data_IF_998368509739
#
_entry.id   IF_998368509739
#
_cell.length_a   1.000
_cell.length_b   1.000
_cell.length_c   1.000
_cell.angle_alpha   90.00
_cell.angle_beta   90.00
_cell.angle_gamma   90.00
#
_symmetry.space_group_name_H-M   'P 1'
#
loop_
_entity.id
_entity.type
_entity.pdbx_description
1 polymer ?
#
# COMPACT_ATOMS: atom_id res chain seq x y z
N UNK A 1 -6.43 -4.32 4.19
CA UNK A 1 -6.28 -4.76 2.75
C UNK A 1 -5.24 -6.12 2.58
N UNK A 2 -6.07 -6.88 3.23
CA UNK A 2 -5.29 -8.43 2.55
C UNK A 2 -5.65 -8.56 1.53
N UNK A 3 -5.81 -7.83 -0.10
CA UNK A 3 -5.64 -8.42 -1.03
C UNK A 3 -4.44 -8.41 -1.88
N UNK A 4 -3.74 -7.70 -1.37
CA UNK A 4 -2.08 -8.80 -1.79
C UNK A 4 -1.67 -9.68 -1.07
N UNK A 5 -2.41 -10.66 -0.11
CA UNK A 5 -1.75 -11.56 0.34
C UNK A 5 -2.65 -12.38 -0.11
N UNK A 6 -3.99 -12.30 -0.70
CA UNK A 6 -4.73 -13.22 -1.75
C UNK A 6 -4.13 -13.76 -2.87
N UNK A 7 -3.16 -12.44 -3.76
CA UNK A 7 -2.61 -12.40 -4.70
C UNK A 7 -1.31 -13.37 -4.47
N UNK A 8 -0.64 -13.39 -3.40
CA UNK A 8 0.70 -13.68 -3.04
C UNK A 8 -0.36 -15.62 -2.76
N UNK A 9 -1.04 -15.90 -1.76
CA UNK A 9 -1.71 -17.33 -2.00
C UNK A 9 -2.17 -17.66 -3.71
N UNK A 10 -2.79 -17.49 -4.65
CA UNK A 10 -2.87 -17.86 -5.53
C UNK A 10 -2.02 -17.64 -6.28
N UNK A 11 -0.53 -16.83 -6.24
CA UNK A 11 0.44 -17.33 -7.05
C UNK A 11 1.06 -18.80 -6.40
N UNK A 12 0.66 -18.91 -4.95
CA UNK A 12 1.33 -20.27 -4.33
C UNK A 12 2.95 -19.61 -3.88
N UNK A 13 3.13 -18.74 -3.78
CA UNK A 13 4.19 -17.79 -3.04
C UNK A 13 4.55 -18.70 -1.22
N UNK A 14 5.50 -18.96 -1.70
CA UNK A 14 5.88 -19.47 0.38
C UNK A 14 6.22 -18.57 0.86
N UNK A 15 5.60 -17.46 1.08
CA UNK A 15 5.60 -16.25 1.66
C UNK A 15 4.21 -16.31 3.10
N UNK A 16 4.73 -15.48 4.23
CA UNK A 16 3.64 -15.50 5.33
C UNK A 16 3.46 -14.10 5.44
N UNK A 17 2.43 -13.42 5.08
CA UNK A 17 2.06 -11.66 4.84
C UNK A 17 1.42 -11.64 6.56
N UNK A 18 1.87 -11.09 7.35
CA UNK A 18 0.97 -10.59 8.54
C UNK A 18 0.70 -8.84 8.86
N UNK A 19 -0.37 -8.83 7.83
CA UNK A 19 -0.50 -7.77 7.96
C UNK A 19 -2.06 -7.11 8.49
N UNK A 20 -1.31 -6.22 9.47
CA UNK A 20 -1.91 -5.23 10.08
C UNK A 20 -2.56 -3.60 9.90
N UNK A 21 -3.04 -3.37 9.96
CA UNK A 21 -3.79 -2.06 9.69
C UNK A 21 -3.06 -1.27 10.61
N UNK A 22 -2.48 0.12 9.72
CA UNK A 22 -1.75 1.05 10.10
C UNK A 22 -2.19 1.93 11.20
N UNK A 23 -3.51 1.89 11.13
CA UNK A 23 -4.57 3.29 11.43
C UNK A 23 -4.52 4.51 10.66
N UNK A 24 -5.44 5.31 11.07
CA UNK A 24 -5.47 6.44 9.92
C UNK A 24 -5.12 7.43 11.33
N UNK A 25 -4.25 8.34 10.56
CA UNK A 25 -3.39 9.74 11.64
C UNK A 25 -2.22 9.90 10.24
N UNK A 26 -1.04 10.67 10.71
CA UNK A 26 -0.02 11.03 9.79
C UNK A 26 0.99 9.16 9.70
N UNK A 27 1.55 9.73 9.12
CA UNK A 27 2.84 8.86 8.55
C UNK A 27 3.25 8.12 9.65
N UNK A 28 4.07 9.73 10.87
CA UNK A 28 5.21 9.02 11.89
C UNK A 28 4.20 7.65 12.69
N UNK A 29 2.54 8.03 13.30
CA UNK A 29 1.96 7.45 13.66
C UNK A 29 1.94 6.39 13.37
N UNK A 30 1.97 5.48 11.91
CA UNK A 30 1.70 4.27 11.09
C UNK A 30 3.52 3.54 11.40
N UNK A 31 4.30 4.28 11.51
CA UNK A 31 5.49 3.95 11.38
C UNK A 31 6.20 3.15 13.12
N UNK A 32 5.29 4.22 13.57
CA UNK A 32 5.27 4.00 15.39
C UNK A 32 4.41 3.11 15.75
N UNK A 33 3.04 2.63 15.04
CA UNK A 33 2.37 1.81 15.14
C UNK A 33 3.31 0.22 14.69
N UNK A 34 3.85 0.41 13.42
CA UNK A 34 4.15 -0.77 12.84
C UNK A 34 5.38 -0.98 14.02
N UNK A 35 6.54 -0.18 14.43
CA UNK A 35 7.48 -0.35 15.70
C UNK A 35 7.12 -1.10 17.10
N UNK A 36 5.83 -0.83 17.35
CA UNK A 36 5.23 -0.82 18.33
C UNK A 36 4.88 -2.54 18.43
N UNK A 37 4.20 -2.74 17.23
CA UNK A 37 3.94 -4.48 16.88
C UNK A 37 5.18 -5.11 16.42
N UNK A 38 6.08 -4.83 15.95
CA UNK A 38 7.24 -5.80 15.87
C UNK A 38 7.79 -5.96 17.15
N UNK A 39 7.93 -4.79 17.94
CA UNK A 39 8.14 -5.27 19.40
C UNK A 39 7.81 -6.25 20.44
N UNK A 40 6.18 -6.48 19.51
CA UNK A 40 4.83 -6.99 20.26
C UNK A 40 5.17 -8.86 19.63
N UNK A 41 6.19 -8.82 19.06
CA UNK A 41 5.68 -9.88 17.91
C UNK A 41 6.62 -10.76 18.89
N UNK A 42 6.33 -12.41 19.11
CA UNK A 42 6.47 -13.10 20.16
C UNK A 42 8.16 -13.65 19.20
N UNK A 43 8.41 -13.32 18.29
CA UNK A 43 9.48 -13.84 17.66
C UNK A 43 9.60 -12.80 15.77
N UNK A 44 10.37 -11.44 16.91
CA UNK A 44 10.60 -10.75 15.84
C UNK A 44 11.67 -10.99 14.72
N UNK A 45 12.72 -11.32 15.01
CA UNK A 45 14.15 -12.18 14.08
C UNK A 45 13.55 -13.11 12.61
N UNK A 46 12.12 -14.02 13.30
CA UNK A 46 11.68 -14.79 12.19
C UNK A 46 11.49 -14.05 10.49
N UNK A 47 10.98 -12.31 11.24
CA UNK A 47 10.55 -11.47 10.26
C UNK A 47 11.62 -11.18 9.16
N UNK A 48 11.61 -11.49 8.46
CA UNK A 48 12.59 -11.33 6.97
C UNK A 48 12.66 -9.64 6.08
N UNK A 49 11.17 -9.33 6.14
CA UNK A 49 11.23 -8.30 5.60
C UNK A 49 10.18 -7.22 6.45
N UNK A 50 10.09 -6.16 6.83
CA UNK A 50 9.60 -5.24 7.49
C UNK A 50 9.05 -4.19 6.64
N UNK A 51 8.01 -4.00 6.17
CA UNK A 51 7.50 -2.66 5.31
C UNK A 51 6.05 -2.41 6.18
N UNK A 52 6.20 -0.84 5.63
CA UNK A 52 4.96 -0.08 5.30
C UNK A 52 4.63 0.24 4.16
N UNK A 53 2.98 0.58 3.82
CA UNK A 53 2.89 1.05 3.09
C UNK A 53 1.69 2.57 3.42
N UNK A 54 2.58 3.67 3.00
CA UNK A 54 1.97 4.71 3.52
C UNK A 54 1.74 5.69 1.78
N UNK A 55 0.07 6.45 1.62
CA UNK A 55 -0.06 7.18 1.08
C UNK A 55 1.15 8.59 0.80
N UNK A 56 1.37 8.85 -0.38
CA UNK A 56 2.42 9.77 -0.69
C UNK A 56 1.70 11.50 -0.06
N UNK A 57 0.76 11.66 -0.38
CA UNK A 57 0.16 12.55 0.11
C UNK A 57 0.14 12.99 1.37
N UNK A 58 -0.05 12.09 1.89
CA UNK A 58 0.15 12.05 3.59
C UNK A 58 1.74 12.41 3.88
N UNK A 59 2.66 11.93 3.53
CA UNK A 59 4.11 11.65 3.85
C UNK A 59 4.63 13.07 3.19
N UNK A 60 3.83 13.65 2.25
CA UNK A 60 4.35 14.85 1.66
C UNK A 60 3.78 16.37 2.97
N UNK A 61 2.64 16.28 2.92
CA UNK A 61 2.15 17.02 4.37
C UNK A 61 3.01 16.72 5.70
N UNK A 62 3.26 15.40 6.20
CA UNK A 62 3.94 14.92 7.14
C UNK A 62 5.35 15.94 7.29
N UNK A 63 5.90 15.76 5.62
CA UNK A 63 7.36 16.07 6.11
C UNK A 63 7.32 18.05 5.96
N UNK A 64 6.07 18.56 4.84
CA UNK A 64 6.34 20.14 5.55
C UNK A 64 5.80 20.92 7.22
N UNK A 65 5.35 19.68 8.03
CA UNK A 65 4.94 19.40 9.57
C UNK A 65 6.34 19.43 10.24
N UNK A 66 7.73 18.86 9.82
CA UNK A 66 8.65 18.35 10.27
C UNK A 66 8.63 16.33 10.71
N UNK A 67 8.00 16.15 10.43
CA UNK A 67 7.49 14.46 10.68
C UNK A 67 8.34 13.62 9.50
N UNK A 68 9.74 13.39 9.83
CA UNK A 68 10.63 12.47 9.18
C UNK A 68 9.91 11.36 9.53
N UNK A 69 8.92 10.52 9.20
CA UNK A 69 8.43 9.00 8.74
C UNK A 69 9.40 8.67 8.51
N UNK A 70 10.04 8.73 7.25
CA UNK A 70 10.82 7.75 6.25
C UNK A 70 12.53 7.61 7.01
N UNK A 71 13.14 8.62 7.75
CA UNK A 71 14.19 8.69 8.52
C UNK A 71 13.68 7.71 9.91
N UNK A 72 12.55 7.73 10.66
CA UNK A 72 12.20 7.22 11.56
C UNK A 72 11.85 5.56 11.34
N UNK A 73 11.62 5.08 9.96
CA UNK A 73 11.15 3.88 9.66
C UNK A 73 12.94 3.36 8.94
N UNK A 74 13.39 3.88 8.28
CA UNK A 74 14.85 4.02 8.67
C UNK A 74 16.01 3.15 9.13
N UNK A 75 15.52 4.11 10.73
CA UNK A 75 16.49 3.87 11.75
C UNK A 75 16.21 2.29 12.76
N UNK A 76 14.66 1.89 12.15
CA UNK A 76 13.77 0.80 12.38
C UNK A 76 14.27 -0.69 11.78
N UNK A 77 14.81 -0.27 10.53
CA UNK A 77 14.62 -1.26 9.46
C UNK A 77 13.35 -1.55 9.29
N UNK A 78 13.14 -0.72 8.72
CA UNK A 78 10.89 -0.81 8.33
C UNK A 78 11.42 -0.29 6.83
N UNK A 79 11.14 -0.85 5.50
CA UNK A 79 11.07 0.02 4.44
C UNK A 79 9.82 0.22 4.19
N UNK A 80 9.97 1.59 3.77
CA UNK A 80 8.69 2.16 3.55
C UNK A 80 8.52 2.11 2.07
N UNK A 81 6.93 2.27 1.21
CA UNK A 81 6.87 1.71 0.19
C UNK A 81 5.53 2.67 -0.03
N UNK A 82 5.50 3.71 -1.01
CA UNK A 82 4.56 4.62 -1.00
C UNK A 82 3.51 4.62 -2.13
N UNK A 83 2.03 4.66 -1.69
CA UNK A 83 1.28 4.56 -2.59
C UNK A 83 0.90 5.80 -3.25
N UNK A 84 1.01 6.48 -4.98
CA UNK A 84 1.09 7.04 -5.52
C UNK A 84 -0.64 7.35 -6.25
N UNK A 85 -1.31 8.75 -5.92
CA UNK A 85 -0.91 9.87 -4.69
C UNK A 85 -1.82 9.14 -3.49
N UNK A 86 -2.70 7.97 -3.46
CA UNK A 86 -3.32 7.51 -2.35
C UNK A 86 -3.96 6.16 -2.99
N UNK A 87 -4.30 5.37 -2.18
CA UNK A 87 -5.08 4.21 -2.30
C UNK A 87 -6.29 4.07 -3.71
N UNK A 88 -6.85 5.65 -3.30
CA UNK A 88 -8.11 5.37 -4.13
C UNK A 88 -7.09 5.79 -5.84
N UNK A 89 -6.38 6.76 -6.20
CA UNK A 89 -5.01 6.73 -6.92
C UNK A 89 -4.65 5.74 -7.80
N UNK A 90 -4.26 4.36 -6.50
CA UNK A 90 -3.64 3.58 -7.86
C UNK A 90 -5.09 2.78 -7.44
N UNK A 91 -6.34 2.31 -7.41
CA UNK A 91 -6.66 1.36 -7.72
C UNK A 91 -7.64 2.45 -9.39
N UNK A 92 -7.57 3.54 -9.19
CA UNK A 92 -7.92 3.86 -10.94
C UNK A 92 -6.48 3.31 -11.70
N UNK A 93 -5.43 3.50 -11.36
CA UNK A 93 -4.65 2.90 -11.96
C UNK A 93 -4.67 1.42 -12.45
N UNK A 94 -5.15 0.78 -11.75
CA UNK A 94 -5.26 -0.96 -11.52
C UNK A 94 -6.57 -1.00 -12.93
N UNK A 95 -7.16 0.09 -13.02
CA UNK A 95 -8.12 -0.01 -14.07
C UNK A 95 -7.30 0.27 -15.73
N UNK A 96 -7.41 -1.06 -16.58
CA UNK A 96 -7.27 -0.78 -18.24
C UNK A 96 -7.31 0.08 -18.58
N UNK A 97 -5.67 0.63 -19.27
CA UNK A 97 -6.14 2.15 -19.85
C UNK A 97 -6.01 2.79 -19.46
N UNK A 98 -5.82 3.36 -18.07
CA UNK A 98 -5.42 4.43 -16.93
C UNK A 98 -3.98 4.57 -15.61
N UNK A 99 -2.73 3.32 -16.12
CA UNK A 99 -2.20 2.96 -15.57
C UNK A 99 -0.89 4.23 -15.34
N UNK A 100 -1.01 5.40 -16.42
CA UNK A 100 0.03 6.38 -16.69
C UNK A 100 -1.06 7.76 -15.75
N UNK A 101 -1.97 7.81 -15.45
CA UNK A 101 -2.94 8.55 -15.57
C UNK A 101 -2.14 9.21 -13.95
N UNK A 102 -2.04 10.44 -14.07
CA UNK A 102 -1.49 11.43 -13.30
C UNK A 102 -2.83 11.69 -12.16
N UNK A 103 -3.04 11.66 -11.45
CA UNK A 103 -4.46 11.99 -10.27
C UNK A 103 -4.15 12.69 -9.11
N UNK A 104 -4.59 14.08 -8.83
CA UNK A 104 -4.27 14.38 -7.34
C UNK A 104 -4.97 13.91 -6.53
N UNK A 105 -4.17 13.71 -5.01
CA UNK A 105 -4.99 12.78 -4.01
C UNK A 105 -6.40 13.70 -3.66
N UNK A 106 -6.83 14.65 -3.89
CA UNK A 106 -8.26 14.89 -3.87
C UNK A 106 -9.12 14.46 -4.53
N UNK A 107 -8.61 14.53 -6.17
CA UNK A 107 -9.59 14.13 -7.41
C UNK A 107 -9.77 12.31 -7.55
N UNK A 108 -8.87 12.03 -6.51
CA UNK A 108 -8.82 10.17 -6.71
C UNK A 108 -10.14 9.45 -6.49
N UNK A 109 -10.37 10.03 -5.23
CA UNK A 109 -12.22 9.18 -5.03
C UNK A 109 -13.28 9.83 -5.67
N UNK A 110 -13.38 10.78 -6.60
CA UNK A 110 -14.23 10.99 -7.64
C UNK A 110 -13.76 10.02 -9.00
N UNK A 111 -12.71 10.15 -9.17
CA UNK A 111 -11.52 9.78 -10.22
C UNK A 111 -11.85 8.06 -10.53
N UNK A 112 -11.68 7.36 -9.51
CA UNK A 112 -12.27 6.04 -9.37
C UNK A 112 -13.56 5.71 -9.17
N UNK A 113 -14.36 6.75 -8.60
CA UNK A 113 -16.09 6.37 -8.81
C UNK A 113 -17.08 6.57 -10.05
N UNK A 114 -15.97 7.76 -11.16
CA UNK A 114 -16.40 7.16 -12.47
C UNK A 114 -16.47 6.04 -13.54
N UNK A 115 -15.34 4.90 -12.60
CA UNK A 115 -14.54 4.21 -13.40
C UNK A 115 -15.66 2.85 -12.64
N UNK A 116 -15.36 2.92 -10.81
CA UNK A 116 -16.38 1.76 -10.13
C UNK A 116 -17.21 2.73 -9.67
N UNK A 117 -18.93 2.59 -10.08
CA UNK A 117 -19.58 3.77 -9.13
C UNK A 117 -20.44 3.21 -8.16
N UNK A 118 -19.69 1.76 -7.88
CA UNK A 118 -20.20 1.20 -6.77
C UNK A 118 -19.00 1.54 -5.58
N UNK A 119 -17.99 2.20 -5.88
CA UNK A 119 -17.29 2.45 -4.68
C UNK A 119 -16.86 3.41 -3.90
N UNK A 120 -17.28 2.34 -2.25
CA UNK A 120 -17.70 3.13 -0.92
C UNK A 120 -16.09 3.13 -0.13
N UNK A 121 -15.68 4.50 -0.26
CA UNK A 121 -14.60 4.58 0.77
C UNK A 121 -14.70 4.07 1.92
N UNK A 122 -13.49 3.24 2.70
CA UNK A 122 -13.62 2.89 3.99
C UNK A 122 -14.49 1.36 4.19
N UNK A 123 -15.30 1.05 3.49
CA UNK A 123 -15.98 -0.27 3.67
C UNK A 123 -15.64 -1.21 2.05
N UNK A 124 -14.69 -0.54 1.48
CA UNK A 124 -13.68 -1.84 0.55
C UNK A 124 -13.00 -3.05 1.19
N UNK A 125 -13.64 -4.19 1.47
CA UNK A 125 -13.14 -5.78 1.51
C UNK A 125 -11.70 -5.80 0.37
N UNK A 126 -11.36 -6.62 1.35
CA UNK A 126 -10.13 -7.51 0.15
C UNK A 126 -10.97 -8.08 -0.77
N UNK A 127 -11.88 -9.03 -0.25
CA UNK A 127 -12.82 -10.21 -1.50
C UNK A 127 -13.22 -9.12 -2.72
N UNK A 128 -13.87 -8.05 -2.49
CA UNK A 128 -14.39 -6.50 -3.42
C UNK A 128 -13.15 -6.85 -4.33
N UNK A 129 -12.13 -6.05 -3.66
CA UNK A 129 -10.46 -5.81 -4.51
C UNK A 129 -9.91 -6.71 -5.28
N UNK A 130 -10.19 -8.20 -4.79
CA UNK A 130 -9.65 -9.50 -5.27
C UNK A 130 -11.44 -9.89 -6.75
N UNK A 131 -12.18 -9.33 -6.39
CA UNK A 131 -13.12 -9.61 -7.72
C UNK A 131 -13.02 -8.53 -8.51
N UNK A 132 -12.37 -7.78 -8.67
CA UNK A 132 -12.56 -6.31 -10.03
C UNK A 132 -10.78 -6.56 -10.02
N UNK A 133 -10.00 -6.57 -9.21
CA UNK A 133 -8.30 -6.58 -9.92
C UNK A 133 -7.88 -8.33 -9.82
N UNK A 134 -7.19 -8.50 -10.67
CA UNK A 134 -6.17 -9.37 -10.64
C UNK A 134 -4.53 -9.02 -10.37
N UNK A 135 -3.57 -10.10 -10.60
CA UNK A 135 -2.16 -9.96 -10.86
C UNK A 135 -1.71 -9.17 -11.91
N UNK A 136 -2.83 -9.70 -13.53
CA UNK A 136 -2.31 -8.82 -14.06
C UNK A 136 -2.55 -7.32 -14.02
N UNK A 137 -3.50 -6.87 -13.34
CA UNK A 137 -3.77 -5.58 -13.69
C UNK A 137 -2.97 -4.49 -12.73
N UNK A 138 -2.37 -5.62 -11.40
CA UNK A 138 -1.34 -4.31 -10.36
C UNK A 138 -0.17 -4.90 -11.49
N UNK A 139 0.71 -5.92 -12.00
CA UNK A 139 1.58 -5.82 -12.60
C UNK A 139 1.69 -4.64 -14.01
N UNK A 140 0.45 -4.56 -14.36
CA UNK A 140 0.23 -3.86 -15.59
C UNK A 140 0.53 -1.94 -15.11
N UNK A 141 0.09 -2.19 -13.61
CA UNK A 141 0.18 -1.09 -13.17
C UNK A 141 1.38 -0.49 -12.67
N UNK A 142 2.09 -1.66 -12.25
CA UNK A 142 3.98 -1.53 -11.62
C UNK A 142 4.17 -1.35 -12.49
N UNK A 143 4.45 -0.85 -14.25
CA UNK A 143 5.14 -1.10 -15.33
C UNK A 143 5.13 0.52 -15.09
N UNK A 144 4.75 1.36 -14.51
CA UNK A 144 4.45 2.77 -14.56
C UNK A 144 4.92 3.27 -12.94
N UNK A 145 4.35 2.59 -12.40
CA UNK A 145 4.80 3.24 -10.97
C UNK A 145 6.48 2.11 -10.09
N UNK A 146 7.01 2.82 -10.03
CA UNK A 146 8.35 2.40 -9.24
C UNK A 146 7.88 1.95 -8.04
N UNK A 147 7.20 2.75 -7.01
CA UNK A 147 6.92 2.12 -5.75
C UNK A 147 6.12 0.76 -5.69
N UNK A 148 5.18 0.73 -6.74
CA UNK A 148 4.41 -0.58 -6.91
C UNK A 148 5.39 -1.86 -7.49
N UNK A 149 6.26 -1.11 -8.34
CA UNK A 149 7.12 -1.83 -8.79
C UNK A 149 7.60 -2.67 -7.62
N UNK A 150 8.72 -2.01 -6.70
CA UNK A 150 9.41 -2.44 -5.58
C UNK A 150 8.38 -3.15 -4.74
N UNK A 151 7.16 -3.16 -4.49
CA UNK A 151 6.28 -3.65 -3.58
C UNK A 151 6.52 -5.52 -3.95
N UNK A 152 6.15 -5.28 -5.09
CA UNK A 152 5.79 -7.05 -6.02
C UNK A 152 7.11 -7.39 -5.81
N UNK A 153 8.27 -6.92 -6.13
CA UNK A 153 9.47 -7.67 -6.56
C UNK A 153 9.98 -8.24 -4.70
N UNK A 154 9.69 -6.83 -3.45
CA UNK A 154 9.88 -7.67 -2.09
C UNK A 154 8.48 -8.66 -1.65
N UNK A 155 7.68 -8.97 -2.08
CA UNK A 155 6.74 -9.57 -2.53
C UNK A 155 7.22 -11.02 -3.36
N UNK A 156 8.02 -11.09 -4.59
CA UNK A 156 8.32 -11.75 -5.09
C UNK A 156 8.23 -12.42 -6.15
N UNK A 157 6.78 -10.94 -6.67
CA UNK A 157 6.34 -11.21 -7.70
C UNK A 157 6.36 -9.99 -8.98
#
# INVERSE_FOLDING_TARGET
>A
MRFLGHICDDERLHLHLDIKPGGGGDSLAVVETARRRLRKHPDPRSISKRLVLLDSDRMEADREADRDARAKASKWGIEVVLINPNLEGLLVRLHEGHETRLISASDAARALRKLWPDYKKGLLTAKQLKRRFDLKDVRRAARHDEALRKLLELLGL
#
